data_IF_372704963752
#
_entry.id   IF_372704963752
#
_cell.length_a   1.000
_cell.length_b   1.000
_cell.length_c   1.000
_cell.angle_alpha   90.00
_cell.angle_beta   90.00
_cell.angle_gamma   90.00
#
_symmetry.space_group_name_H-M   'P 1'
#
loop_
_entity.id
_entity.type
_entity.pdbx_description
1 polymer ?
#
# COMPACT_ATOMS: atom_id res chain seq x y z
N UNK A 1 -34.33 -32.19 16.38
CA UNK A 1 -33.42 -31.96 15.66
C UNK A 1 -32.45 -32.73 14.61
N UNK A 2 -32.32 -32.29 13.66
CA UNK A 2 -31.19 -33.39 12.68
C UNK A 2 -29.72 -33.16 13.80
N UNK A 3 -28.81 -34.33 13.96
CA UNK A 3 -28.13 -34.57 14.74
C UNK A 3 -26.78 -33.97 13.74
N UNK A 4 -26.54 -32.91 13.99
CA UNK A 4 -25.26 -31.78 13.44
C UNK A 4 -24.23 -33.13 13.57
N UNK A 5 -24.03 -33.39 12.24
CA UNK A 5 -22.99 -34.13 12.02
C UNK A 5 -21.32 -33.42 12.04
N UNK A 6 -20.65 -33.92 13.20
CA UNK A 6 -19.21 -33.40 13.77
C UNK A 6 -18.38 -33.11 13.06
N UNK A 7 -17.79 -32.11 12.44
CA UNK A 7 -16.95 -31.74 11.69
C UNK A 7 -15.92 -32.56 10.92
N UNK A 8 -15.75 -33.16 11.84
CA UNK A 8 -14.62 -34.37 11.89
C UNK A 8 -15.04 -35.89 11.38
N UNK A 9 -16.33 -36.10 11.14
CA UNK A 9 -17.10 -37.39 10.94
C UNK A 9 -16.11 -38.51 9.81
N UNK A 10 -15.55 -37.71 8.97
CA UNK A 10 -14.47 -38.35 8.56
C UNK A 10 -13.36 -38.53 8.35
N UNK A 11 -13.15 -37.96 9.71
CA UNK A 11 -11.62 -38.32 10.01
C UNK A 11 -11.24 -40.00 10.89
N UNK A 12 -9.95 -40.33 10.59
CA UNK A 12 -9.86 -41.74 10.78
C UNK A 12 -9.77 -41.52 12.22
N UNK A 13 -10.66 -42.76 12.52
CA UNK A 13 -10.60 -43.10 14.86
C UNK A 13 -9.59 -42.91 14.63
N UNK A 14 -8.36 -43.61 14.71
CA UNK A 14 -7.01 -43.61 15.10
C UNK A 14 -6.03 -42.73 15.01
N UNK A 15 -6.63 -40.91 13.84
CA UNK A 15 -6.07 -39.72 13.80
C UNK A 15 -6.49 -38.86 14.91
N UNK A 16 -8.37 -39.25 15.31
CA UNK A 16 -8.67 -38.29 16.54
C UNK A 16 -8.21 -38.53 17.84
N UNK A 17 -7.88 -40.21 17.67
CA UNK A 17 -6.94 -40.92 18.96
C UNK A 17 -6.03 -39.71 19.63
N UNK A 18 -5.04 -39.80 17.92
CA UNK A 18 -3.40 -39.33 18.11
C UNK A 18 -3.71 -37.74 18.46
N UNK A 19 -4.85 -37.08 17.93
CA UNK A 19 -4.50 -35.27 18.02
C UNK A 19 -5.31 -35.57 19.15
N UNK A 20 -6.44 -36.41 20.16
CA UNK A 20 -6.61 -36.15 21.86
C UNK A 20 -5.74 -36.06 22.19
N UNK A 21 -4.74 -37.34 22.18
CA UNK A 21 -3.67 -37.34 23.33
C UNK A 21 -2.45 -36.65 22.89
N UNK A 22 -2.14 -36.06 21.98
CA UNK A 22 -1.07 -35.02 21.98
C UNK A 22 -2.00 -33.30 22.72
N UNK A 23 -2.91 -33.40 22.55
CA UNK A 23 -3.80 -32.37 22.70
C UNK A 23 -3.89 -31.82 24.01
N UNK A 24 -3.98 -33.11 25.12
CA UNK A 24 -3.50 -33.36 26.60
C UNK A 24 -2.31 -33.17 27.24
N UNK A 25 -1.38 -33.79 25.68
CA UNK A 25 -0.12 -34.19 26.29
C UNK A 25 0.30 -31.83 26.19
N UNK A 26 -0.48 -31.18 25.55
CA UNK A 26 -0.16 -29.55 25.73
C UNK A 26 0.52 -29.09 24.28
N UNK A 27 0.48 -30.04 23.21
CA UNK A 27 1.14 -29.72 22.09
C UNK A 27 0.06 -28.52 21.47
N UNK A 28 0.95 -27.68 20.74
CA UNK A 28 0.05 -26.95 19.94
C UNK A 28 -1.02 -27.68 18.78
N UNK A 29 -1.46 -27.01 18.02
CA UNK A 29 -2.54 -27.14 16.75
C UNK A 29 -1.61 -27.29 15.53
N UNK A 30 -0.27 -26.41 15.64
CA UNK A 30 0.15 -27.20 14.38
C UNK A 30 1.31 -27.87 14.84
N UNK A 31 1.36 -28.35 15.60
CA UNK A 31 2.68 -29.65 16.10
C UNK A 31 1.89 -30.97 15.79
N UNK A 32 0.69 -30.59 16.01
CA UNK A 32 -0.69 -31.58 16.29
C UNK A 32 -0.65 -31.96 14.68
N UNK A 33 -1.13 -31.02 13.96
CA UNK A 33 -0.72 -31.06 12.61
C UNK A 33 0.20 -32.07 12.29
N UNK A 34 1.69 -31.44 12.26
CA UNK A 34 2.33 -32.24 12.03
C UNK A 34 3.41 -33.75 12.51
N UNK A 35 2.96 -34.16 13.83
CA UNK A 35 3.08 -35.41 13.77
C UNK A 35 1.68 -36.29 13.37
N UNK A 36 0.62 -35.81 13.02
CA UNK A 36 -0.32 -36.90 12.88
C UNK A 36 -0.71 -37.07 11.32
N UNK A 37 0.20 -35.92 10.60
CA UNK A 37 0.14 -35.57 9.27
C UNK A 37 -1.37 -34.90 8.72
N UNK A 38 -1.86 -34.29 9.35
CA UNK A 38 -3.32 -33.81 9.01
C UNK A 38 -3.01 -32.00 8.71
N UNK A 39 -4.52 -31.47 8.04
CA UNK A 39 -4.32 -30.19 8.66
C UNK A 39 -5.54 -29.60 9.56
N UNK A 40 -4.96 -28.41 9.46
CA UNK A 40 -5.68 -27.91 10.61
C UNK A 40 -7.16 -27.65 10.94
N UNK A 41 -7.84 -27.60 9.80
CA UNK A 41 -9.42 -27.73 9.88
C UNK A 41 -9.66 -28.87 10.07
N UNK A 42 -8.56 -30.42 10.45
CA UNK A 42 -9.14 -31.32 10.76
C UNK A 42 -9.09 -31.22 12.63
N UNK A 43 -8.34 -30.62 12.93
CA UNK A 43 -7.51 -30.64 14.38
C UNK A 43 -7.99 -29.88 15.30
N UNK A 44 -8.64 -28.83 14.65
CA UNK A 44 -9.11 -27.20 15.57
C UNK A 44 -10.58 -27.92 16.26
N UNK A 45 -11.46 -28.42 15.27
CA UNK A 45 -13.02 -28.36 16.59
C UNK A 45 -12.22 -29.48 17.17
N UNK A 46 -11.42 -30.85 16.94
CA UNK A 46 -11.13 -32.06 18.19
C UNK A 46 -10.57 -31.31 19.36
N UNK A 47 -9.89 -29.84 19.12
CA UNK A 47 -9.11 -29.39 20.32
C UNK A 47 -10.14 -28.34 21.25
N UNK A 48 -11.02 -28.01 20.13
CA UNK A 48 -11.72 -26.78 20.95
C UNK A 48 -12.97 -27.88 21.68
N UNK A 49 -13.68 -28.85 21.07
CA UNK A 49 -14.20 -30.07 21.95
C UNK A 49 -13.47 -29.98 23.18
N UNK A 50 -12.36 -30.54 23.23
CA UNK A 50 -11.54 -31.07 24.85
C UNK A 50 -11.57 -29.68 25.34
N UNK A 51 -10.84 -28.22 24.72
CA UNK A 51 -11.01 -27.05 25.65
C UNK A 51 -12.25 -26.79 26.10
N UNK A 52 -13.54 -27.33 25.80
CA UNK A 52 -15.02 -26.88 26.30
C UNK A 52 -15.38 -27.83 27.12
N UNK A 53 -14.99 -28.87 26.80
CA UNK A 53 -14.82 -30.39 28.01
C UNK A 53 -13.61 -30.13 29.13
N UNK A 54 -12.75 -28.85 29.00
CA UNK A 54 -12.01 -28.70 30.08
C UNK A 54 -10.95 -30.04 30.46
N UNK A 55 -10.86 -30.52 29.32
CA UNK A 55 -10.22 -32.02 29.32
C UNK A 55 -8.50 -31.38 28.79
N UNK A 56 -8.55 -30.19 28.31
CA UNK A 56 -6.91 -29.69 28.11
C UNK A 56 -5.89 -29.05 29.31
N UNK A 57 -4.84 -29.64 29.59
CA UNK A 57 -3.90 -28.92 30.83
C UNK A 57 -3.86 -27.68 30.57
N UNK A 58 -4.10 -26.75 31.64
CA UNK A 58 -4.36 -25.53 32.30
C UNK A 58 -2.95 -24.28 31.84
N UNK A 59 -1.66 -25.69 31.77
CA UNK A 59 -0.27 -25.40 31.35
C UNK A 59 0.35 -25.92 30.14
N UNK A 60 0.75 -25.31 29.23
CA UNK A 60 1.84 -25.80 28.27
C UNK A 60 3.00 -26.75 28.82
N UNK A 61 3.37 -27.36 28.21
CA UNK A 61 4.47 -27.83 28.83
C UNK A 61 5.96 -27.32 28.99
N UNK A 62 5.60 -25.37 28.55
CA UNK A 62 6.99 -24.91 28.77
C UNK A 62 6.83 -24.32 30.44
N UNK A 63 5.59 -24.31 30.93
CA UNK A 63 5.31 -24.01 32.46
C UNK A 63 4.21 -22.79 32.62
N UNK A 64 4.03 -22.66 31.37
CA UNK A 64 3.05 -21.14 30.51
C UNK A 64 1.87 -21.39 30.88
N UNK A 65 0.82 -20.59 31.70
CA UNK A 65 -0.85 -20.65 31.12
C UNK A 65 -0.97 -20.52 29.96
N UNK A 66 -2.30 -21.25 29.09
CA UNK A 66 -2.35 -21.37 28.01
C UNK A 66 -4.05 -20.12 28.65
N UNK A 67 -3.42 -19.41 27.47
CA UNK A 67 -4.58 -18.07 27.18
C UNK A 67 -4.01 -16.83 27.01
N UNK A 68 -2.95 -17.07 28.17
CA UNK A 68 -2.16 -15.51 28.29
C UNK A 68 -1.32 -14.85 27.54
N UNK A 69 -1.66 -14.61 26.23
CA UNK A 69 -0.74 -13.22 25.18
C UNK A 69 -0.40 -14.60 23.93
N UNK A 70 -0.94 -15.75 23.85
CA UNK A 70 -0.93 -16.63 22.67
C UNK A 70 -2.00 -16.73 21.87
N UNK A 71 -2.37 -15.31 21.46
CA UNK A 71 -3.53 -15.72 20.32
C UNK A 71 -3.39 -16.83 19.25
N UNK A 72 -2.29 -17.17 19.15
CA UNK A 72 -2.17 -18.73 18.37
C UNK A 72 -1.30 -19.73 19.06
N UNK A 73 -1.92 -20.44 19.36
CA UNK A 73 -1.34 -21.95 20.10
C UNK A 73 -0.26 -22.52 19.90
N UNK A 74 1.17 -21.17 19.64
CA UNK A 74 2.28 -22.17 19.26
C UNK A 74 3.15 -21.41 21.02
N UNK A 75 3.45 -22.06 22.01
CA UNK A 75 4.60 -21.69 23.30
C UNK A 75 5.58 -21.36 22.15
N UNK A 76 5.92 -20.13 22.81
CA UNK A 76 7.19 -19.39 22.22
C UNK A 76 8.42 -20.52 22.27
N UNK A 77 8.19 -21.14 23.37
CA UNK A 77 9.48 -21.76 23.77
C UNK A 77 9.65 -23.11 22.86
N UNK A 78 8.41 -24.17 22.22
CA UNK A 78 8.15 -25.27 21.21
C UNK A 78 8.97 -24.54 20.21
N UNK A 79 8.82 -23.44 19.35
CA UNK A 79 9.42 -22.82 18.49
C UNK A 79 10.79 -22.83 18.51
N UNK A 80 11.42 -22.44 19.87
CA UNK A 80 12.93 -21.92 20.13
C UNK A 80 13.28 -23.00 20.32
N UNK A 81 13.23 -24.27 20.86
CA UNK A 81 14.36 -25.29 20.17
C UNK A 81 14.12 -26.48 19.01
N UNK A 82 13.32 -25.97 17.78
CA UNK A 82 13.62 -26.41 16.89
C UNK A 82 13.92 -25.65 15.65
N UNK A 83 13.79 -24.74 15.55
CA UNK A 83 14.76 -23.52 14.15
C UNK A 83 16.33 -23.92 14.89
N UNK A 84 16.85 -24.74 14.08
CA UNK A 84 18.37 -24.88 14.70
C UNK A 84 19.07 -23.41 14.47
N UNK A 85 18.73 -22.68 14.19
CA UNK A 85 18.64 -21.16 14.75
C UNK A 85 19.15 -20.87 16.09
N UNK A 86 19.86 -20.95 17.24
CA UNK A 86 20.22 -20.59 18.17
C UNK A 86 19.16 -19.08 18.30
N UNK A 87 18.29 -18.38 18.69
CA UNK A 87 18.46 -17.17 19.39
C UNK A 87 20.08 -16.49 19.04
N UNK A 88 20.48 -16.11 17.96
CA UNK A 88 21.67 -15.57 18.22
C UNK A 88 21.49 -14.23 19.62
N UNK A 89 21.79 -14.71 20.48
CA UNK A 89 22.16 -13.48 21.18
C UNK A 89 22.73 -12.85 20.34
N UNK A 90 21.45 -11.70 19.78
CA UNK A 90 21.97 -10.97 18.85
C UNK A 90 22.68 -10.18 19.89
N UNK A 91 24.31 -9.99 19.87
CA UNK A 91 25.28 -10.01 21.09
C UNK A 91 24.69 -8.43 21.79
N UNK A 92 24.15 -8.14 22.77
CA UNK A 92 23.30 -7.51 23.01
C UNK A 92 24.57 -6.65 22.88
N UNK A 93 24.58 -5.31 22.51
CA UNK A 93 25.73 -4.97 22.03
C UNK A 93 25.51 -3.84 23.50
N UNK A 94 26.71 -4.05 24.42
CA UNK A 94 27.10 -3.49 25.23
C UNK A 94 26.22 -1.98 25.48
N UNK A 95 25.92 -1.55 26.53
CA UNK A 95 25.67 0.16 26.38
C UNK A 95 26.72 0.55 25.99
N UNK A 96 27.93 0.46 26.69
CA UNK A 96 29.19 1.41 26.22
C UNK A 96 29.78 1.50 24.33
N UNK A 97 29.66 0.22 23.43
CA UNK A 97 29.23 0.23 22.38
C UNK A 97 28.14 1.03 21.44
N UNK A 98 26.81 0.69 21.96
CA UNK A 98 25.64 1.81 21.70
C UNK A 98 25.75 3.22 21.58
N UNK A 99 26.65 3.99 22.74
CA UNK A 99 27.16 4.95 23.06
C UNK A 99 27.85 5.58 21.72
N UNK A 100 28.92 4.65 21.78
CA UNK A 100 30.02 5.38 20.84
C UNK A 100 29.16 5.05 19.40
N UNK A 101 28.39 4.22 18.84
CA UNK A 101 27.75 4.18 17.70
C UNK A 101 26.88 5.48 17.86
N UNK A 102 25.93 6.03 18.91
CA UNK A 102 25.75 7.20 18.53
C UNK A 102 26.39 8.47 19.08
N UNK A 103 27.25 8.41 19.69
CA UNK A 103 28.44 9.78 19.49
C UNK A 103 28.93 9.85 17.90
N UNK A 104 29.08 8.82 16.94
CA UNK A 104 29.64 8.76 15.48
C UNK A 104 28.65 9.30 14.71
N UNK A 105 27.36 8.54 14.89
CA UNK A 105 26.24 9.29 14.03
C UNK A 105 25.97 10.49 14.34
N UNK A 106 25.88 11.19 15.39
CA UNK A 106 25.83 12.42 15.57
C UNK A 106 27.18 13.55 15.63
N UNK A 107 28.19 13.17 15.08
CA UNK A 107 29.42 13.35 14.67
C UNK A 107 29.60 13.08 12.95
N UNK A 108 27.94 12.65 12.41
CA UNK A 108 27.97 12.65 11.36
C UNK A 108 28.53 11.85 10.79
N UNK A 109 29.30 10.56 11.00
CA UNK A 109 29.55 9.44 10.53
C UNK A 109 28.85 8.37 9.36
N UNK A 110 29.32 8.02 8.09
CA UNK A 110 28.19 7.09 7.38
C UNK A 110 28.35 5.49 8.91
N UNK A 111 27.15 5.16 9.01
CA UNK A 111 27.14 3.89 9.35
C UNK A 111 28.42 2.57 8.57
N UNK A 112 28.37 2.58 7.80
CA UNK A 112 29.24 1.94 7.39
C UNK A 112 30.95 2.51 7.57
N UNK A 113 31.32 3.48 7.88
CA UNK A 113 32.47 3.80 8.58
C UNK A 113 32.39 3.18 9.99
N UNK A 114 31.60 3.73 10.48
CA UNK A 114 31.34 2.97 12.07
C UNK A 114 31.18 1.81 12.21
N UNK A 115 30.77 1.06 11.34
CA UNK A 115 30.75 -0.33 11.80
C UNK A 115 32.21 -0.82 11.06
N UNK A 116 32.75 -0.24 10.03
CA UNK A 116 34.15 -0.77 9.77
C UNK A 116 35.20 -0.82 10.72
N UNK A 117 34.76 0.72 11.30
CA UNK A 117 36.11 1.28 12.26
C UNK A 117 35.65 0.73 13.90
N UNK A 118 34.75 0.12 14.10
CA UNK A 118 34.31 -0.17 15.67
C UNK A 118 34.10 -1.91 15.06
N UNK A 119 34.04 -2.48 14.43
CA UNK A 119 34.19 -3.82 13.95
C UNK A 119 32.79 -4.67 14.32
N UNK A 120 31.62 -3.82 14.03
CA UNK A 120 30.59 -4.06 14.67
C UNK A 120 29.67 -4.19 13.44
N UNK A 121 28.70 -5.09 13.22
CA UNK A 121 28.06 -5.61 11.95
C UNK A 121 26.95 -4.10 11.49
N UNK A 122 27.13 -4.14 9.95
CA UNK A 122 26.32 -3.10 9.74
C UNK A 122 25.34 -2.89 10.01
N UNK A 123 24.19 -4.06 9.84
CA UNK A 123 23.12 -4.63 10.49
C UNK A 123 23.04 -4.59 11.33
N UNK A 124 23.64 -4.28 12.60
CA UNK A 124 23.48 -3.82 14.42
C UNK A 124 23.63 -2.15 14.25
N UNK A 125 24.37 -1.61 13.42
CA UNK A 125 24.70 -0.14 13.36
C UNK A 125 23.28 0.44 13.06
N UNK A 126 23.00 -0.43 12.11
CA UNK A 126 21.46 0.37 11.21
C UNK A 126 20.36 0.41 11.69
N UNK A 127 20.94 -0.96 12.87
CA UNK A 127 19.23 -1.04 13.61
C UNK A 127 19.64 0.09 14.55
N UNK A 128 20.44 0.22 15.42
CA UNK A 128 20.75 1.16 16.70
C UNK A 128 20.77 2.52 16.12
N UNK A 129 20.88 3.33 14.92
CA UNK A 129 21.06 4.42 14.00
C UNK A 129 19.85 4.28 14.03
N UNK A 130 18.79 3.42 13.61
CA UNK A 130 17.18 3.62 13.52
C UNK A 130 16.78 4.45 14.76
N UNK A 131 17.06 3.97 15.74
CA UNK A 131 16.53 3.61 17.04
C UNK A 131 16.93 4.80 17.86
N UNK A 132 18.15 5.54 17.50
CA UNK A 132 18.72 7.16 17.34
C UNK A 132 17.94 7.80 17.02
N UNK A 133 17.43 7.45 15.77
CA UNK A 133 16.70 8.61 15.04
C UNK A 133 15.49 8.66 15.37
N UNK A 134 14.78 7.46 15.82
CA UNK A 134 13.35 8.02 16.69
C UNK A 134 13.46 8.81 17.71
N UNK A 135 14.31 8.48 18.76
CA UNK A 135 13.96 9.27 20.03
C UNK A 135 14.78 10.89 19.76
N UNK A 136 15.37 10.96 19.12
CA UNK A 136 16.78 12.33 18.63
C UNK A 136 15.60 13.60 19.05
N UNK A 137 15.33 14.75 19.45
CA UNK A 137 14.48 15.83 19.33
C UNK A 137 15.29 16.64 18.18
N UNK A 138 16.36 16.91 18.14
CA UNK A 138 17.10 18.01 17.25
C UNK A 138 17.22 17.76 15.95
N UNK A 139 17.17 18.25 15.05
CA UNK A 139 17.68 18.10 13.49
C UNK A 139 18.93 18.00 14.05
N UNK A 140 19.16 16.71 12.49
CA UNK A 140 20.77 16.78 12.35
C UNK A 140 21.28 18.73 11.42
N UNK A 141 23.04 18.49 11.97
CA UNK A 141 23.42 19.54 10.99
C UNK A 141 23.11 19.35 9.37
N UNK A 142 22.93 20.26 8.60
CA UNK A 142 23.12 19.96 7.18
C UNK A 142 24.04 19.01 6.77
N UNK A 143 24.11 18.20 5.79
CA UNK A 143 25.24 18.06 5.09
C UNK A 143 26.06 19.15 4.39
N UNK A 144 27.40 18.70 4.69
CA UNK A 144 28.35 19.06 4.29
C UNK A 144 28.01 19.55 2.76
N UNK A 145 27.22 18.95 2.50
CA UNK A 145 26.70 19.65 0.90
C UNK A 145 25.53 20.74 0.74
N UNK A 146 25.63 21.40 1.88
CA UNK A 146 24.45 22.16 2.35
C UNK A 146 22.68 21.76 2.05
N UNK A 147 22.63 20.42 1.92
CA UNK A 147 21.22 20.03 1.82
C UNK A 147 20.64 19.01 3.56
N UNK A 148 19.40 18.68 3.70
CA UNK A 148 19.58 18.04 4.73
C UNK A 148 19.82 17.34 5.04
N UNK A 149 20.48 16.53 6.31
CA UNK A 149 21.10 15.60 6.97
C UNK A 149 19.89 14.25 5.91
N UNK A 150 21.12 13.16 5.52
CA UNK A 150 20.54 12.29 5.09
C UNK A 150 19.41 12.25 3.58
N UNK A 151 19.84 13.21 2.73
CA UNK A 151 18.72 13.45 1.70
C UNK A 151 18.89 12.86 0.85
N UNK A 152 17.94 11.63 0.27
CA UNK A 152 17.99 10.92 -1.02
C UNK A 152 18.77 10.95 -1.84
N UNK A 153 19.49 9.83 -2.65
CA UNK A 153 20.60 10.22 -3.15
C UNK A 153 22.26 10.48 -3.00
N UNK A 154 22.35 10.39 -1.77
CA UNK A 154 23.77 10.21 -1.06
C UNK A 154 24.32 11.44 -1.04
N UNK A 155 24.96 12.09 -0.03
CA UNK A 155 26.04 13.05 0.25
C UNK A 155 26.73 13.27 -1.07
N UNK A 156 26.67 14.62 -1.72
CA UNK A 156 27.69 14.89 -2.70
C UNK A 156 28.67 14.60 -2.60
N UNK A 157 29.39 15.06 -1.04
CA UNK A 157 30.45 14.92 -0.69
C UNK A 157 31.38 13.98 -0.14
N UNK A 158 30.55 12.68 -0.10
CA UNK A 158 30.62 11.50 0.61
C UNK A 158 30.73 10.44 0.03
N UNK A 159 29.20 10.53 -1.13
CA UNK A 159 29.17 9.66 -2.08
C UNK A 159 30.68 10.53 -3.18
N UNK A 160 31.90 9.92 -3.15
CA UNK A 160 32.63 10.38 -3.99
C UNK A 160 32.08 10.93 -5.82
N UNK A 161 32.30 11.65 -6.06
CA UNK A 161 32.45 12.68 -7.21
C UNK A 161 33.03 11.33 -8.12
N UNK A 162 32.95 10.38 -8.00
CA UNK A 162 33.62 9.41 -8.95
C UNK A 162 33.29 8.99 -10.17
N UNK A 163 32.00 9.54 -10.41
CA UNK A 163 31.83 10.09 -12.06
C UNK A 163 32.57 11.07 -12.41
N UNK A 164 33.88 10.85 -13.03
CA UNK A 164 34.60 12.05 -13.70
C UNK A 164 34.03 12.98 -14.59
N UNK A 165 34.65 14.36 -14.69
CA UNK A 165 33.82 15.31 -15.76
C UNK A 165 33.40 14.48 -17.02
N UNK A 166 34.07 13.32 -17.83
CA UNK A 166 33.91 13.04 -18.81
C UNK A 166 32.46 11.98 -18.98
N UNK A 167 32.63 11.23 -18.14
CA UNK A 167 31.20 10.93 -17.76
C UNK A 167 29.90 11.47 -17.36
N UNK A 168 29.94 12.29 -16.20
CA UNK A 168 29.10 13.61 -16.23
C UNK A 168 28.28 13.80 -17.54
N UNK A 169 29.31 13.84 -18.36
CA UNK A 169 29.10 15.03 -19.66
C UNK A 169 28.95 13.72 -21.17
N UNK A 170 29.01 12.01 -20.36
CA UNK A 170 28.22 10.99 -21.34
C UNK A 170 26.88 11.07 -21.04
N UNK A 171 26.83 11.32 -19.91
CA UNK A 171 25.10 11.07 -19.28
C UNK A 171 24.68 12.26 -19.80
N UNK A 172 25.05 13.25 -20.03
CA UNK A 172 24.50 14.96 -20.69
C UNK A 172 24.08 14.36 -22.26
N UNK A 173 24.97 13.83 -22.83
CA UNK A 173 25.24 13.19 -24.04
C UNK A 173 23.83 12.39 -24.14
N UNK A 174 24.04 11.60 -23.14
CA UNK A 174 22.55 9.92 -23.79
C UNK A 174 21.44 10.84 -23.34
N UNK A 175 20.91 11.99 -22.34
CA UNK A 175 19.96 12.36 -21.99
C UNK A 175 19.50 13.28 -23.23
N UNK A 176 20.18 14.20 -24.10
CA UNK A 176 20.13 14.96 -25.40
C UNK A 176 19.03 14.25 -25.88
N UNK A 177 20.11 12.29 -26.09
CA UNK A 177 19.87 11.87 -27.52
C UNK A 177 18.63 10.76 -26.92
N UNK A 178 18.13 11.41 -25.81
CA UNK A 178 16.98 10.38 -25.63
C UNK A 178 16.98 9.18 -24.75
N UNK A 179 18.00 8.40 -24.04
CA UNK A 179 18.26 7.18 -24.02
C UNK A 179 17.62 7.49 -22.68
N UNK A 180 16.72 5.94 -22.22
CA UNK A 180 16.74 6.20 -20.83
C UNK A 180 17.74 5.44 -19.81
N UNK A 181 17.31 5.67 -18.64
CA UNK A 181 17.93 5.66 -17.75
C UNK A 181 18.80 3.77 -17.92
N UNK A 182 17.72 2.86 -18.03
CA UNK A 182 18.12 1.51 -18.48
C UNK A 182 19.26 1.37 -19.79
N UNK A 183 18.72 1.91 -20.74
CA UNK A 183 20.03 2.50 -21.81
C UNK A 183 21.66 2.69 -21.34
N UNK A 184 21.12 3.79 -20.65
CA UNK A 184 22.55 4.80 -20.36
C UNK A 184 23.21 3.57 -19.14
N UNK A 185 22.69 2.61 -18.44
CA UNK A 185 23.04 1.82 -17.68
C UNK A 185 23.89 0.46 -18.02
N UNK A 186 23.14 -0.36 -19.15
CA UNK A 186 23.88 -0.83 -20.29
C UNK A 186 25.12 -0.44 -21.29
N UNK A 187 24.92 0.85 -21.85
CA UNK A 187 25.78 1.52 -22.81
C UNK A 187 26.86 1.60 -21.41
N UNK A 188 26.62 2.12 -20.72
CA UNK A 188 28.08 2.43 -19.60
C UNK A 188 28.87 1.15 -19.04
N UNK A 189 28.59 0.04 -20.00
CA UNK A 189 29.38 -1.14 -19.51
C UNK A 189 29.55 -1.42 -17.66
N UNK A 190 28.70 -0.96 -17.24
CA UNK A 190 28.56 -1.41 -15.52
C UNK A 190 29.14 -0.69 -14.81
N UNK A 191 29.84 0.46 -15.33
CA UNK A 191 30.79 1.42 -14.37
C UNK A 191 29.92 2.95 -14.21
N UNK A 192 28.67 2.93 -14.24
CA UNK A 192 27.62 3.48 -13.20
C UNK A 192 26.70 2.51 -12.88
N UNK A 193 26.11 2.79 -11.55
CA UNK A 193 24.88 2.14 -10.88
C UNK A 193 23.86 3.06 -11.78
N UNK A 194 22.32 2.65 -11.47
CA UNK A 194 21.67 3.36 -12.11
C UNK A 194 21.16 4.29 -11.47
N UNK A 195 21.38 4.16 -10.34
CA UNK A 195 21.08 5.49 -9.11
C UNK A 195 21.95 6.77 -8.90
N UNK A 196 23.16 6.22 -9.99
CA UNK A 196 24.30 7.04 -10.46
C UNK A 196 23.78 7.85 -11.57
N UNK A 197 23.00 6.85 -12.32
CA UNK A 197 22.50 7.63 -13.67
C UNK A 197 21.50 8.64 -13.68
N UNK A 198 20.49 8.22 -12.77
CA UNK A 198 18.75 9.09 -12.14
C UNK A 198 19.58 9.86 -11.63
N UNK A 199 20.51 9.90 -10.37
CA UNK A 199 21.00 11.12 -9.91
C UNK A 199 21.57 12.56 -11.08
N UNK A 200 21.98 11.90 -12.13
CA UNK A 200 22.85 13.04 -13.39
C UNK A 200 21.82 13.49 -14.02
N UNK A 201 21.04 12.44 -14.59
CA UNK A 201 19.98 12.44 -15.87
C UNK A 201 18.84 13.01 -15.04
N UNK A 202 18.32 12.61 -13.97
CA UNK A 202 16.87 13.66 -13.92
C UNK A 202 16.66 14.85 -13.50
N UNK A 203 17.60 16.15 -12.81
CA UNK A 203 17.52 17.17 -13.40
C UNK A 203 17.98 17.37 -14.76
N UNK A 204 18.43 16.91 -15.51
CA UNK A 204 18.16 17.36 -17.12
C UNK A 204 16.94 16.93 -17.48
N UNK A 205 16.33 16.20 -17.26
CA UNK A 205 15.19 15.63 -17.60
C UNK A 205 13.60 16.55 -17.54
N UNK A 206 14.09 17.01 -15.99
CA UNK A 206 13.19 17.96 -15.58
C UNK A 206 13.43 19.20 -16.27
N UNK A 207 14.80 19.85 -16.63
CA UNK A 207 15.05 20.87 -17.20
C UNK A 207 13.96 20.80 -18.59
N UNK A 208 14.56 19.48 -19.48
CA UNK A 208 14.35 19.47 -21.09
C UNK A 208 12.45 19.30 -20.87
N UNK A 209 12.03 19.09 -19.94
CA UNK A 209 10.47 19.29 -19.42
C UNK A 209 9.69 20.39 -19.48
N UNK A 210 10.54 21.26 -18.68
CA UNK A 210 9.99 22.58 -18.39
C UNK A 210 10.61 23.55 -19.73
N UNK A 211 11.32 23.02 -20.69
CA UNK A 211 12.03 23.62 -21.98
C UNK A 211 11.17 23.25 -22.90
N UNK A 212 9.67 22.78 -22.63
CA UNK A 212 8.82 22.19 -23.50
C UNK A 212 9.44 20.95 -24.48
N UNK A 213 10.34 20.58 -23.98
CA UNK A 213 10.74 18.96 -24.91
C UNK A 213 10.09 17.55 -24.15
N UNK A 214 9.57 17.04 -25.37
CA UNK A 214 8.74 15.87 -25.21
C UNK A 214 9.62 14.60 -25.56
N UNK A 215 8.79 13.93 -25.08
CA UNK A 215 9.71 12.52 -25.70
C UNK A 215 8.94 11.84 -27.18
N UNK A 216 8.91 11.28 -27.84
CA UNK A 216 8.53 10.47 -29.06
C UNK A 216 7.12 9.91 -28.89
N UNK A 217 6.74 9.46 -27.87
CA UNK A 217 5.81 9.02 -27.65
C UNK A 217 4.79 10.66 -27.27
N UNK A 218 5.02 11.52 -27.09
CA UNK A 218 4.69 12.86 -26.83
C UNK A 218 3.99 13.08 -25.30
N UNK A 219 4.61 12.10 -24.31
CA UNK A 219 4.88 12.12 -22.91
C UNK A 219 6.10 13.27 -22.61
N UNK A 220 5.94 13.65 -21.43
CA UNK A 220 7.07 14.46 -20.53
C UNK A 220 8.36 13.62 -20.95
N UNK A 221 9.77 13.75 -21.41
CA UNK A 221 10.67 12.81 -21.57
C UNK A 221 10.78 12.48 -19.93
N UNK A 222 11.39 11.36 -19.70
CA UNK A 222 11.36 10.57 -18.11
C UNK A 222 10.23 9.93 -17.76
N UNK A 223 9.11 10.20 -18.46
CA UNK A 223 8.09 9.44 -18.10
C UNK A 223 8.24 7.78 -17.59
N UNK A 224 7.48 7.75 -16.70
CA UNK A 224 7.46 6.04 -15.83
C UNK A 224 7.02 5.10 -17.31
N UNK A 225 8.02 4.69 -17.67
CA UNK A 225 7.03 3.29 -19.01
C UNK A 225 8.82 3.08 -19.84
N UNK A 226 8.10 2.20 -20.91
CA UNK A 226 9.08 2.04 -22.07
C UNK A 226 8.75 2.76 -22.92
N UNK A 227 9.09 4.02 -23.33
CA UNK A 227 7.74 5.07 -24.51
C UNK A 227 7.82 3.86 -25.77
N UNK A 228 6.61 4.22 -26.97
CA UNK A 228 6.73 3.91 -28.24
C UNK A 228 8.46 3.79 -28.69
N UNK A 229 8.49 5.25 -28.61
CA UNK A 229 9.54 5.28 -29.64
C UNK A 229 10.99 4.57 -29.09
N UNK A 230 10.98 4.45 -27.59
CA UNK A 230 12.18 3.40 -27.11
C UNK A 230 11.80 1.87 -27.34
N UNK A 231 10.66 1.45 -27.55
CA UNK A 231 10.23 0.25 -27.79
C UNK A 231 10.65 -0.60 -29.28
N UNK A 232 9.73 0.73 -30.22
CA UNK A 232 10.46 0.63 -31.94
C UNK A 232 11.93 0.17 -31.76
N UNK A 233 12.91 1.33 -31.22
CA UNK A 233 14.43 1.18 -31.25
C UNK A 233 15.26 0.25 -30.61
N UNK A 234 14.68 -0.03 -29.72
CA UNK A 234 15.17 -1.24 -28.89
C UNK A 234 15.15 -2.86 -29.24
N UNK A 235 14.01 -3.10 -30.10
CA UNK A 235 13.30 -4.45 -30.39
C UNK A 235 12.70 -5.33 -29.08
N UNK A 236 12.48 -4.74 -28.29
CA UNK A 236 12.22 -5.45 -27.15
C UNK A 236 11.28 -6.67 -26.96
N UNK A 237 11.59 -7.89 -27.13
CA UNK A 237 10.53 -8.70 -27.26
C UNK A 237 9.33 -8.85 -25.60
N UNK A 238 10.05 -8.56 -24.79
CA UNK A 238 9.80 -8.22 -23.45
C UNK A 238 9.11 -6.99 -22.60
N UNK A 239 8.30 -6.45 -22.35
CA UNK A 239 7.56 -5.55 -21.96
C UNK A 239 6.36 -5.08 -22.13
N UNK A 240 5.59 -4.53 -21.51
CA UNK A 240 4.07 -3.90 -22.39
C UNK A 240 4.47 -3.33 -22.88
N UNK A 241 3.95 -3.68 -24.12
CA UNK A 241 3.81 -3.16 -25.64
C UNK A 241 2.95 -2.21 -25.60
N UNK A 242 3.29 -0.62 -26.51
CA UNK A 242 2.34 0.45 -26.52
C UNK A 242 1.00 -0.39 -27.30
N UNK A 243 0.20 0.19 -26.97
CA UNK A 243 -1.21 -0.29 -28.18
C UNK A 243 -0.78 0.16 -29.58
N UNK A 244 -1.16 -0.24 -30.76
CA UNK A 244 -1.28 0.04 -31.80
C UNK A 244 -2.09 0.97 -31.71
N UNK A 245 -2.47 2.07 -32.64
CA UNK A 245 -3.32 3.41 -32.60
C UNK A 245 -5.11 2.84 -33.27
N UNK A 246 -5.19 1.66 -34.28
CA UNK A 246 -5.99 1.47 -34.33
C UNK A 246 -6.58 0.11 -33.11
N UNK A 247 -5.86 -0.23 -32.51
CA UNK A 247 -6.64 -0.81 -31.51
C UNK A 247 -7.00 0.31 -30.75
N UNK A 248 -6.42 1.03 -30.37
CA UNK A 248 -6.74 1.81 -29.17
C UNK A 248 -7.99 2.55 -29.44
N UNK A 249 -7.96 3.26 -31.11
CA UNK A 249 -9.50 3.85 -31.70
C UNK A 249 -10.88 2.94 -31.76
N UNK A 250 -10.49 1.91 -31.55
CA UNK A 250 -11.21 0.71 -32.10
C UNK A 250 -12.00 0.46 -30.09
N UNK A 251 -11.23 0.37 -29.26
CA UNK A 251 -11.44 0.81 -27.40
C UNK A 251 -12.02 2.18 -27.76
N UNK A 252 -11.39 2.55 -27.80
CA UNK A 252 -11.71 4.41 -27.83
C UNK A 252 -13.16 4.38 -28.53
N UNK A 253 -13.81 4.12 -29.58
CA UNK A 253 -14.89 4.08 -30.16
C UNK A 253 -16.14 3.17 -29.33
N UNK A 254 -15.76 2.02 -29.06
CA UNK A 254 -16.55 1.12 -28.14
C UNK A 254 -17.12 1.79 -26.76
N UNK A 255 -16.00 2.14 -26.70
CA UNK A 255 -16.29 2.80 -24.91
C UNK A 255 -16.97 4.09 -25.07
N UNK A 256 -16.81 4.87 -25.96
CA UNK A 256 -17.63 5.86 -26.54
C UNK A 256 -19.19 5.90 -26.79
N UNK A 257 -19.09 4.11 -27.72
CA UNK A 257 -20.51 4.02 -27.70
C UNK A 257 -21.40 2.98 -26.28
N UNK A 258 -20.66 3.31 -25.52
CA UNK A 258 -20.97 2.96 -23.99
C UNK A 258 -21.01 1.59 -23.83
N UNK A 259 -20.48 1.24 -24.83
CA UNK A 259 -20.06 -0.67 -23.85
C UNK A 259 -19.16 -0.66 -22.59
N UNK A 260 -19.14 -1.83 -22.01
CA UNK A 260 -18.14 -2.30 -21.07
C UNK A 260 -17.06 -2.14 -20.64
N UNK A 261 -16.67 -2.30 -20.47
CA UNK A 261 -14.99 -2.94 -20.58
C UNK A 261 -14.95 -4.83 -21.04
N UNK A 262 -16.25 -5.58 -20.28
CA UNK A 262 -16.26 -6.62 -20.56
C UNK A 262 -16.74 -6.84 -22.21
N UNK A 263 -17.97 -6.14 -22.65
CA UNK A 263 -18.36 -6.10 -23.98
C UNK A 263 -17.12 -5.50 -24.96
N UNK A 264 -16.10 -4.36 -24.36
CA UNK A 264 -14.76 -4.22 -25.33
C UNK A 264 -14.32 -5.52 -25.23
N UNK A 265 -13.81 -6.12 -24.46
CA UNK A 265 -13.05 -7.34 -24.68
C UNK A 265 -13.61 -8.45 -25.48
N UNK A 266 -15.01 -8.11 -25.44
CA UNK A 266 -15.20 -9.58 -26.31
C UNK A 266 -15.78 -9.19 -27.83
N UNK A 267 -15.39 -7.78 -27.90
CA UNK A 267 -15.71 -7.00 -29.52
C UNK A 267 -14.61 -6.73 -30.34
N UNK A 268 -13.86 -6.21 -29.13
CA UNK A 268 -11.81 -5.94 -29.56
C UNK A 268 -10.96 -7.08 -29.19
N UNK A 269 -10.23 -7.19 -29.46
CA UNK A 269 -9.13 -8.85 -29.34
C UNK A 269 -8.51 -7.94 -28.47
N UNK A 270 -8.62 -7.13 -27.68
CA UNK A 270 -7.87 -6.50 -26.83
C UNK A 270 -8.07 -7.21 -25.20
N UNK A 271 -6.92 -7.17 -24.22
CA UNK A 271 -7.15 -7.42 -22.77
C UNK A 271 -7.60 -6.47 -21.99
N UNK A 272 -8.29 -5.98 -20.88
CA UNK A 272 -9.14 -5.69 -19.91
C UNK A 272 -8.22 -4.99 -19.35
N UNK A 273 -6.69 -5.47 -18.88
CA UNK A 273 -6.04 -3.90 -19.02
C UNK A 273 -5.60 -3.02 -19.67
N UNK A 274 -5.40 -3.13 -20.70
CA UNK A 274 -5.33 -2.58 -22.31
C UNK A 274 -6.48 -1.10 -22.34
N UNK A 275 -7.98 -2.31 -22.43
CA UNK A 275 -8.95 -1.21 -22.22
C UNK A 275 -9.71 -0.10 -21.16
N UNK A 276 -9.14 -0.85 -20.02
CA UNK A 276 -8.96 -0.06 -17.99
C UNK A 276 -7.40 1.75 -18.92
N UNK A 277 -6.53 0.95 -19.64
CA UNK A 277 -5.65 2.07 -19.94
C UNK A 277 -6.70 3.16 -20.89
N UNK A 278 -6.50 2.98 -21.81
CA UNK A 278 -7.63 3.66 -23.11
C UNK A 278 -8.77 4.63 -21.90
N UNK A 279 -9.77 3.87 -20.99
CA UNK A 279 -10.50 4.38 -20.42
C UNK A 279 -9.97 5.44 -19.50
N UNK A 280 -8.73 5.83 -18.85
CA UNK A 280 -8.21 6.18 -17.75
C UNK A 280 -7.87 7.96 -19.28
N UNK A 281 -7.14 7.41 -19.99
CA UNK A 281 -6.60 8.14 -21.17
C UNK A 281 -7.80 9.21 -21.54
N UNK A 282 -8.83 8.85 -21.37
CA UNK A 282 -9.85 9.70 -22.68
C UNK A 282 -10.07 10.86 -21.52
N UNK A 283 -9.96 12.28 -22.49
CA UNK A 283 -9.98 13.54 -22.01
C UNK A 283 -11.77 13.71 -21.19
N UNK A 284 -11.69 14.58 -20.53
CA UNK A 284 -12.90 14.91 -19.69
C UNK A 284 -13.97 15.11 -20.96
N UNK A 285 -14.23 15.24 -22.07
CA UNK A 285 -15.03 15.54 -23.10
C UNK A 285 -15.82 14.63 -23.59
N UNK A 286 -14.45 13.34 -23.91
CA UNK A 286 -15.21 12.00 -24.16
C UNK A 286 -15.28 11.24 -23.19
N UNK A 287 -14.66 11.56 -21.81
CA UNK A 287 -15.86 11.13 -20.43
C UNK A 287 -17.46 11.17 -20.40
N UNK A 288 -17.30 12.57 -20.61
CA UNK A 288 -18.81 13.21 -20.28
C UNK A 288 -20.04 13.01 -21.55
N UNK A 289 -19.70 12.44 -22.75
CA UNK A 289 -20.23 12.35 -24.04
C UNK A 289 -20.30 10.30 -23.57
N UNK A 290 -19.65 9.84 -23.27
CA UNK A 290 -19.63 8.01 -22.99
C UNK A 290 -20.29 8.10 -21.55
N UNK A 291 -20.30 9.11 -20.39
CA UNK A 291 -21.39 9.11 -19.31
C UNK A 291 -22.79 9.39 -20.18
N UNK A 292 -23.21 10.26 -20.73
CA UNK A 292 -24.76 10.31 -21.69
C UNK A 292 -25.11 9.50 -22.40
N UNK A 293 -24.12 8.59 -22.94
CA UNK A 293 -24.46 7.77 -23.65
C UNK A 293 -24.86 6.33 -22.97
N UNK A 294 -24.17 6.02 -21.46
CA UNK A 294 -24.03 4.79 -20.72
C UNK A 294 -25.64 5.08 -20.14
N UNK A 295 -26.07 6.71 -19.47
CA UNK A 295 -26.80 7.06 -18.88
C UNK A 295 -28.45 7.18 -19.67
N UNK A 296 -28.05 7.19 -20.97
CA UNK A 296 -29.36 7.32 -22.44
C UNK A 296 -29.69 5.62 -22.19
N UNK A 297 -28.56 4.48 -22.50
CA UNK A 297 -29.22 2.98 -22.42
C UNK A 297 -29.53 2.72 -21.17
N UNK A 298 -29.12 3.01 -20.02
CA UNK A 298 -29.75 2.70 -18.84
C UNK A 298 -31.04 3.17 -18.27
N UNK A 299 -31.46 4.27 -19.16
CA UNK A 299 -32.85 5.09 -19.39
C UNK A 299 -33.44 3.65 -20.36
N UNK A 300 -33.30 3.61 -21.41
CA UNK A 300 -33.79 3.14 -22.55
C UNK A 300 -34.09 1.24 -22.41
N UNK A 301 -32.93 0.77 -22.29
CA UNK A 301 -33.28 -0.64 -21.96
C UNK A 301 -33.86 -1.47 -20.80
N UNK A 302 -33.65 -0.47 -19.99
CA UNK A 302 -34.93 -0.87 -18.66
C UNK A 302 -35.82 0.49 -18.12
N UNK A 303 -37.10 0.33 -19.27
CA UNK A 303 -37.92 0.91 -18.58
C UNK A 303 -38.29 0.31 -16.89
N UNK A 304 -37.47 -0.19 -16.54
CA UNK A 304 -37.56 -0.44 -14.70
C UNK A 304 -36.15 0.01 -13.98
N UNK A 305 -35.42 0.66 -14.63
CA UNK A 305 -34.41 1.78 -13.94
C UNK A 305 -34.71 2.96 -13.63
N UNK A 306 -35.49 3.34 -13.09
CA UNK A 306 -35.92 4.67 -11.75
C UNK A 306 -34.44 4.23 -11.03
N UNK A 307 -34.13 5.49 -10.88
CA UNK A 307 -32.74 5.79 -10.01
C UNK A 307 -32.62 5.25 -8.56
N UNK A 308 -34.32 4.61 -7.99
CA UNK A 308 -34.27 3.99 -7.18
C UNK A 308 -33.52 2.38 -7.17
N UNK A 309 -33.89 1.67 -8.30
CA UNK A 309 -33.61 0.19 -8.55
C UNK A 309 -31.82 0.36 -8.63
N UNK A 310 -30.90 1.38 -8.92
CA UNK A 310 -29.61 1.42 -8.55
C UNK A 310 -29.29 1.28 -7.55
N UNK A 311 -30.01 2.36 -6.76
CA UNK A 311 -29.41 2.89 -5.19
C UNK A 311 -29.54 1.36 -4.29
N UNK A 312 -30.82 0.70 -5.09
CA UNK A 312 -30.86 -0.45 -4.12
C UNK A 312 -29.87 -1.90 -4.80
N UNK A 313 -29.67 -2.07 -5.83
CA UNK A 313 -28.80 -3.08 -6.32
C UNK A 313 -27.35 -2.48 -5.69
N UNK A 314 -27.41 -1.43 -5.80
CA UNK A 314 -25.94 -0.72 -5.05
C UNK A 314 -25.87 -1.18 -3.28
N UNK A 315 -27.02 -1.20 -2.22
CA UNK A 315 -27.30 -1.18 -1.38
C UNK A 315 -27.29 -2.88 -1.15
N UNK A 316 -27.37 -3.82 -1.83
CA UNK A 316 -27.68 -4.93 -1.90
C UNK A 316 -26.50 -5.89 -1.79
N UNK A 317 -25.59 -4.85 -2.43
CA UNK A 317 -24.07 -5.41 -2.76
C UNK A 317 -23.32 -5.27 -1.83
N UNK A 318 -23.68 -3.86 -0.82
CA UNK A 318 -22.97 -3.57 0.01
C UNK A 318 -23.07 -4.35 1.41
N UNK A 319 -22.10 -4.79 2.21
CA UNK A 319 -22.83 -6.08 3.30
C UNK A 319 -23.14 -4.67 4.27
N UNK A 320 -24.21 -5.81 4.91
CA UNK A 320 -25.37 -5.21 5.91
C UNK A 320 -24.69 -4.95 7.13
N UNK A 321 -23.24 -5.62 7.75
CA UNK A 321 -22.84 -5.47 9.04
C UNK A 321 -21.52 -4.60 8.81
N UNK A 322 -21.48 -3.66 8.04
CA UNK A 322 -20.96 -2.13 8.09
C UNK A 322 -21.75 -1.08 8.97
N UNK A 323 -21.17 -0.52 9.68
CA UNK A 323 -21.68 1.10 10.19
C UNK A 323 -22.77 1.59 8.92
N UNK A 324 -23.50 1.94 9.36
CA UNK A 324 -24.91 2.40 8.41
C UNK A 324 -24.63 3.60 8.20
N UNK A 325 -23.58 5.21 8.65
CA UNK A 325 -22.70 5.98 7.68
C UNK A 325 -21.71 5.62 7.26
N UNK A 326 -20.91 4.84 7.38
CA UNK A 326 -19.45 4.12 6.73
C UNK A 326 -20.47 3.62 4.99
N UNK A 327 -21.85 3.17 5.59
CA UNK A 327 -22.45 1.83 4.47
C UNK A 327 -23.01 2.82 3.30
N UNK A 328 -23.52 3.84 3.97
CA UNK A 328 -24.23 5.17 3.01
C UNK A 328 -23.34 5.76 2.52
N UNK A 329 -21.97 5.86 2.52
CA UNK A 329 -20.84 6.69 2.25
C UNK A 329 -20.48 5.73 0.81
N UNK A 330 -20.46 4.32 1.20
CA UNK A 330 -19.73 3.48 0.00
C UNK A 330 -20.39 3.33 -0.85
N UNK A 331 -22.57 3.20 -0.51
CA UNK A 331 -23.20 3.18 -1.43
C UNK A 331 -23.53 4.46 -2.33
N UNK A 332 -23.27 5.42 -1.69
CA UNK A 332 -22.98 6.93 -2.63
C UNK A 332 -21.95 6.50 -3.52
N UNK A 333 -20.36 6.50 -3.12
CA UNK A 333 -19.45 6.31 -3.80
C UNK A 333 -19.89 5.40 -4.82
N UNK A 334 -19.87 4.05 -4.52
CA UNK A 334 -20.21 3.09 -5.60
C UNK A 334 -21.56 3.87 -6.47
N UNK A 335 -22.83 4.15 -6.28
CA UNK A 335 -24.00 5.00 -7.17
C UNK A 335 -22.77 5.99 -8.40
N UNK A 336 -22.04 7.12 -7.79
CA UNK A 336 -21.48 8.17 -8.45
C UNK A 336 -20.50 7.12 -9.85
N UNK A 337 -19.54 5.88 -9.04
CA UNK A 337 -19.09 5.34 -9.82
C UNK A 337 -19.47 4.56 -11.26
N UNK A 338 -20.73 3.90 -10.62
CA UNK A 338 -21.65 3.73 -12.02
C UNK A 338 -22.33 4.58 -12.57
N UNK A 339 -22.84 5.48 -12.16
CA UNK A 339 -22.87 6.89 -13.19
C UNK A 339 -22.35 7.29 -13.88
N UNK A 340 -21.12 7.44 -13.51
CA UNK A 340 -19.97 8.02 -14.06
C UNK A 340 -19.56 7.16 -15.45
N UNK A 341 -20.06 5.76 -15.24
CA UNK A 341 -19.49 4.59 -16.22
C UNK A 341 -18.43 4.16 -15.68
N UNK A 342 -17.90 4.17 -14.38
CA UNK A 342 -16.41 3.70 -14.18
C UNK A 342 -16.52 2.56 -13.80
N UNK A 343 -17.96 2.03 -13.17
CA UNK A 343 -17.90 0.49 -13.02
C UNK A 343 -19.36 0.26 -13.66
N UNK A 344 -19.50 -0.95 -13.62
CA UNK A 344 -21.15 -1.31 -14.44
C UNK A 344 -21.82 -2.15 -13.18
N UNK A 345 -22.98 -2.20 -13.63
CA UNK A 345 -23.90 -3.62 -12.83
C UNK A 345 -23.68 -4.12 -11.92
N UNK A 346 -23.01 -5.28 -12.84
CA UNK A 346 -22.30 -6.95 -13.01
C UNK A 346 -20.99 -6.46 -11.40
N UNK A 347 -20.28 -5.35 -11.91
CA UNK A 347 -18.98 -5.00 -10.93
C UNK A 347 -19.26 -4.21 -9.63
N UNK A 348 -20.34 -3.75 -9.25
CA UNK A 348 -20.78 -3.50 -8.00
C UNK A 348 -20.14 -4.45 -7.07
N UNK A 349 -20.66 -5.75 -7.38
CA UNK A 349 -20.30 -6.58 -5.82
C UNK A 349 -18.53 -7.17 -5.78
N UNK A 350 -18.13 -7.86 -6.77
CA UNK A 350 -16.64 -7.67 -7.05
C UNK A 350 -15.71 -6.06 -6.37
N UNK A 351 -15.93 -4.90 -6.36
CA UNK A 351 -15.77 -3.89 -5.90
C UNK A 351 -15.81 -3.16 -5.07
N UNK A 352 -17.23 -3.73 -4.46
CA UNK A 352 -17.68 -3.14 -2.98
C UNK A 352 -16.51 -3.34 -1.89
N UNK A 353 -16.35 -4.74 -1.83
CA UNK A 353 -14.78 -4.81 -0.77
C UNK A 353 -13.70 -3.58 -1.14
N UNK A 354 -13.14 -3.03 -2.18
CA UNK A 354 -12.20 -2.22 -2.61
C UNK A 354 -12.95 -0.44 -1.62
N UNK A 355 -14.23 -0.24 -2.26
CA UNK A 355 -14.94 0.95 -1.69
C UNK A 355 -15.00 0.79 -0.37
N UNK A 356 -15.66 -0.38 0.48
CA UNK A 356 -15.52 -0.45 1.67
C UNK A 356 -14.05 -0.49 2.37
N UNK A 357 -13.03 -1.00 1.90
CA UNK A 357 -11.56 -1.19 2.20
C UNK A 357 -11.14 0.49 2.22
N UNK A 358 -11.54 1.31 0.97
CA UNK A 358 -10.66 2.74 1.26
C UNK A 358 -11.81 3.48 2.15
N UNK A 359 -13.08 2.85 2.30
CA UNK A 359 -13.81 3.82 3.07
C UNK A 359 -13.43 3.65 4.65
N UNK A 360 -13.08 2.74 5.29
CA UNK A 360 -12.55 2.53 6.54
C UNK A 360 -11.37 3.34 6.69
N UNK A 361 -10.36 3.42 5.78
CA UNK A 361 -9.09 4.16 5.56
C UNK A 361 -8.86 5.40 5.32
N UNK A 362 -9.90 6.23 4.86
CA UNK A 362 -10.65 7.63 4.42
C UNK A 362 -11.16 7.58 5.66
N UNK A 363 -12.26 7.20 5.90
CA UNK A 363 -13.32 7.84 7.10
C UNK A 363 -13.19 7.04 8.55
N UNK A 364 -12.95 6.28 8.56
CA UNK A 364 -12.76 4.99 10.17
C UNK A 364 -11.13 5.79 10.86
N UNK A 365 -10.38 5.84 9.59
CA UNK A 365 -9.17 6.85 10.28
C UNK A 365 -9.18 8.37 10.80
N UNK A 366 -10.61 8.94 10.58
CA UNK A 366 -10.99 9.72 11.33
C UNK A 366 -11.41 9.50 12.82
N UNK A 367 -11.92 7.69 13.00
CA UNK A 367 -12.49 7.43 14.19
C UNK A 367 -11.57 6.98 15.38
N UNK A 368 -10.15 7.12 14.69
CA UNK A 368 -9.35 7.02 16.16
C UNK A 368 -9.81 7.87 16.97
N UNK A 369 -10.05 7.77 18.67
CA UNK A 369 -10.10 8.95 19.32
C UNK A 369 -9.22 9.82 18.82
N UNK A 370 -9.77 10.85 18.71
CA UNK A 370 -9.22 12.69 17.67
C UNK A 370 -9.31 13.31 19.08
N UNK A 371 -8.55 14.20 19.02
CA UNK A 371 -8.57 15.22 20.28
C UNK A 371 -9.56 16.30 19.93
N UNK A 372 -10.65 16.89 20.81
CA UNK A 372 -11.33 18.17 20.48
C UNK A 372 -10.07 19.32 19.90
N UNK A 373 -8.87 18.93 20.42
CA UNK A 373 -7.45 19.54 20.20
C UNK A 373 -7.28 19.66 18.66
N UNK A 374 -7.60 18.84 18.45
CA UNK A 374 -6.40 18.15 16.76
C UNK A 374 -7.05 19.32 15.88
N UNK A 375 -5.83 19.67 15.29
CA UNK A 375 -6.05 20.89 14.07
C UNK A 375 -6.44 20.07 12.71
N UNK A 376 -7.68 20.77 12.53
CA UNK A 376 -8.34 20.65 11.03
C UNK A 376 -7.92 21.17 10.18
N UNK A 377 -6.35 22.48 9.90
CA UNK A 377 -5.93 23.05 8.83
C UNK A 377 -4.57 23.04 9.35
N UNK A 378 -3.52 23.36 8.09
CA UNK A 378 -2.34 23.55 8.43
C UNK A 378 -1.62 24.83 9.16
N UNK A 379 -2.42 25.35 9.42
CA UNK A 379 -2.42 26.75 10.16
C UNK A 379 -2.61 26.67 11.93
N UNK A 380 -3.11 25.41 11.90
CA UNK A 380 -3.60 25.03 13.57
C UNK A 380 -4.57 25.95 14.12
N UNK A 381 -5.86 26.79 13.43
CA UNK A 381 -6.61 27.96 13.90
C UNK A 381 -7.86 27.49 13.77
N UNK A 382 -8.25 26.26 14.01
CA UNK A 382 -9.22 25.55 14.11
C UNK A 382 -9.13 23.87 14.40
N UNK A 383 -10.42 23.75 15.30
CA UNK A 383 -10.04 22.45 15.66
C UNK A 383 -11.47 21.72 15.61
N UNK A 384 -11.38 20.79 16.59
CA UNK A 384 -12.55 19.78 16.31
C UNK A 384 -13.95 20.36 16.90
N UNK A 385 -12.99 21.16 18.30
CA UNK A 385 -13.80 21.70 19.65
C UNK A 385 -14.68 22.76 18.62
N UNK A 386 -14.06 23.29 18.14
CA UNK A 386 -15.14 24.69 17.80
C UNK A 386 -16.17 24.69 16.32
N UNK A 387 -16.32 23.38 16.42
CA UNK A 387 -17.66 23.10 16.23
C UNK A 387 -18.41 22.00 16.82
N UNK A 388 -18.04 21.79 18.22
CA UNK A 388 -19.15 21.60 19.17
C UNK A 388 -19.91 23.42 19.50
N UNK A 389 -20.57 23.03 19.10
CA UNK A 389 -21.92 23.97 19.48
C UNK A 389 -21.92 24.28 20.81
N UNK A 390 -21.42 25.57 21.44
CA UNK A 390 -21.75 25.87 22.56
C UNK A 390 -23.17 26.92 22.60
N UNK A 391 -24.30 25.93 23.25
CA UNK A 391 -25.29 26.72 23.11
C UNK A 391 -25.59 28.01 24.50
N UNK A 392 -24.26 27.78 25.17
CA UNK A 392 -24.10 28.69 26.05
C UNK A 392 -23.46 30.03 25.69
N UNK A 393 -22.68 29.77 24.49
CA UNK A 393 -21.65 30.94 24.10
C UNK A 393 -22.85 32.16 23.22
N UNK A 394 -24.33 31.86 22.69
CA UNK A 394 -25.24 33.23 21.85
C UNK A 394 -25.26 34.03 22.77
N UNK A 395 -25.17 34.17 24.05
CA UNK A 395 -25.68 35.13 24.91
C UNK A 395 -24.99 36.22 25.15
N UNK A 396 -24.03 36.07 24.65
CA UNK A 396 -22.93 37.12 25.11
C UNK A 396 -22.81 38.25 23.48
N UNK A 397 -23.06 38.02 22.77
CA UNK A 397 -22.98 38.74 21.58
C UNK A 397 -23.86 39.98 21.41
N UNK A 398 -25.11 40.44 22.30
CA UNK A 398 -25.67 41.02 22.10
C UNK A 398 -25.43 42.65 22.24
N UNK A 399 -24.15 42.74 22.63
CA UNK A 399 -23.91 44.22 23.08
C UNK A 399 -22.71 44.70 22.56
N UNK A 400 -22.36 44.96 21.08
CA UNK A 400 -22.13 45.38 20.59
C UNK A 400 -22.20 47.04 20.16
N UNK A 401 -22.78 48.26 20.96
CA UNK A 401 -23.05 49.34 20.72
C UNK A 401 -22.42 50.02 19.76
N UNK A 402 -23.39 49.97 18.57
CA UNK A 402 -23.41 50.99 16.93
C UNK A 402 -23.83 52.37 17.55
N UNK A 403 -22.67 53.15 17.86
CA UNK A 403 -23.50 54.37 18.19
C UNK A 403 -22.09 55.16 18.84
N UNK A 404 -21.47 55.76 18.26
CA UNK A 404 -20.57 57.48 18.90
C UNK A 404 -20.00 57.59 17.61
N UNK A 405 -20.56 58.52 17.03
CA UNK A 405 -19.81 60.09 16.26
C UNK A 405 -19.49 61.13 17.47
N UNK A 406 -18.63 60.97 17.19
CA UNK A 406 -17.51 62.76 17.02
C UNK A 406 -16.39 62.68 16.92
#
# INVERSE_FOLDING_TARGET
MPATTKPYANFPLEKIEAVKRLAREGFSVREICRRVGTHHHNVRPIVAELDASKELPTHCPCGQLRGVGHRNLVCAVSTARKTGYPKRRASQLGWPKIKDIYRRIDAGQSNRSIALETGISLTAVNRHSKAWMKKRERPFPPCRCGRPARHPGGCIVNSPSLIGINKRQQIKDWVARGFSAAQMVRSSRKAASIHTILKYATPLWEKMAVDGTFCGCGERRGHRGVCIATWESDLRIRGPQPMPREEQDRILNALLNGDSIITVRRNVPTSEKRAYRVLRAMSPAERHRRACIVYRRIRDDDGAVHGRNLFEKVQAAVPAGIVSSVRDEVVSELSLAVLQGDLTLDQIRAHAKKYVGRAFQSWASGFGPKSLDEALGDDGSRTLGDFVGDSTGSLSVDEIEIGGRE
#
